data_IF_900655103622
#
_entry.id   IF_900655103622
#
_cell.length_a   1.000
_cell.length_b   1.000
_cell.length_c   1.000
_cell.angle_alpha   90.00
_cell.angle_beta   90.00
_cell.angle_gamma   90.00
#
_symmetry.space_group_name_H-M   'P 1'
#
loop_
_entity.id
_entity.type
_entity.pdbx_description
1 polymer ?
#
# COMPACT_ATOMS: atom_id res chain seq x y z
N UNK A 1 -8.12 -9.93 -62.57
CA UNK A 1 -6.36 -10.00 -62.45
C UNK A 1 -5.69 -9.13 -61.15
N UNK A 2 -5.79 -9.27 -60.23
CA UNK A 2 -4.65 -8.24 -59.09
C UNK A 2 -3.31 -8.13 -59.19
N UNK A 3 -2.92 -7.09 -59.91
CA UNK A 3 -1.44 -6.83 -60.14
C UNK A 3 -0.40 -7.75 -59.21
N UNK A 4 0.93 -8.02 -59.81
CA UNK A 4 1.77 -9.04 -58.61
C UNK A 4 2.07 -7.98 -57.20
N UNK A 5 2.18 -6.61 -57.98
CA UNK A 5 2.16 -5.36 -56.79
C UNK A 5 1.42 -5.28 -55.87
N UNK A 6 0.30 -5.48 -56.25
CA UNK A 6 -0.99 -5.76 -55.37
C UNK A 6 -0.97 -6.94 -54.75
N UNK A 7 -0.67 -7.94 -55.06
CA UNK A 7 -0.28 -9.24 -54.15
C UNK A 7 1.31 -9.20 -53.29
N UNK A 8 1.93 -8.34 -53.53
CA UNK A 8 2.66 -7.99 -52.80
C UNK A 8 2.90 -6.98 -52.03
N UNK A 9 1.95 -5.97 -51.81
CA UNK A 9 1.51 -4.94 -50.92
C UNK A 9 0.58 -5.55 -50.11
N UNK A 10 -0.69 -6.52 -50.15
CA UNK A 10 -1.69 -7.29 -49.55
C UNK A 10 -0.41 -8.44 -48.60
N UNK A 11 0.52 -8.98 -49.06
CA UNK A 11 1.45 -9.84 -47.90
C UNK A 11 2.41 -9.03 -46.82
N UNK A 12 2.73 -7.72 -47.55
CA UNK A 12 3.41 -7.36 -46.84
C UNK A 12 2.42 -6.34 -45.42
N UNK A 13 1.15 -6.36 -46.11
CA UNK A 13 -0.11 -5.25 -44.80
C UNK A 13 -0.72 -7.05 -43.74
N UNK A 14 -0.62 -8.21 -44.56
CA UNK A 14 -0.51 -8.78 -43.71
C UNK A 14 0.57 -9.31 -42.77
N UNK A 15 1.48 -9.48 -43.17
CA UNK A 15 2.71 -9.44 -42.20
C UNK A 15 3.09 -8.40 -41.02
N UNK A 16 2.66 -7.21 -41.36
CA UNK A 16 2.61 -5.95 -40.62
C UNK A 16 2.03 -6.25 -39.42
N UNK A 17 0.41 -6.28 -39.82
CA UNK A 17 -0.69 -6.50 -38.98
C UNK A 17 0.03 -7.84 -37.91
N UNK A 18 0.06 -9.13 -38.56
CA UNK A 18 0.43 -10.43 -37.89
C UNK A 18 1.51 -9.53 -36.78
N UNK A 19 2.66 -9.14 -37.48
CA UNK A 19 3.62 -8.64 -36.05
C UNK A 19 2.66 -7.68 -35.04
N UNK A 20 2.27 -6.78 -35.78
CA UNK A 20 1.81 -6.11 -34.62
C UNK A 20 1.20 -6.47 -33.51
N UNK A 21 -0.13 -7.51 -33.95
CA UNK A 21 -0.94 -8.16 -33.03
C UNK A 21 0.16 -9.17 -32.39
N UNK A 22 0.98 -9.88 -32.49
CA UNK A 22 1.80 -10.45 -31.85
C UNK A 22 2.76 -9.63 -30.73
N UNK A 23 2.94 -8.53 -31.14
CA UNK A 23 3.35 -7.16 -29.95
C UNK A 23 1.95 -6.91 -28.97
N UNK A 24 1.31 -6.82 -29.57
CA UNK A 24 -0.01 -6.30 -28.27
C UNK A 24 -0.58 -7.87 -27.74
N UNK A 25 -0.29 -8.68 -28.09
CA UNK A 25 -0.18 -9.75 -26.93
C UNK A 25 1.05 -9.94 -26.53
N UNK A 26 1.68 -10.05 -26.39
CA UNK A 26 3.07 -9.65 -25.62
C UNK A 26 2.89 -8.24 -24.69
N UNK A 27 2.36 -7.20 -24.91
CA UNK A 27 1.92 -6.16 -24.13
C UNK A 27 0.83 -6.47 -23.52
N UNK A 28 -0.71 -6.93 -23.82
CA UNK A 28 -1.37 -7.94 -22.89
C UNK A 28 -0.45 -8.52 -22.07
N UNK A 29 0.31 -9.63 -21.90
CA UNK A 29 0.37 -10.55 -21.38
C UNK A 29 1.18 -9.16 -19.95
N UNK A 30 2.46 -8.50 -20.45
CA UNK A 30 3.44 -7.69 -19.64
C UNK A 30 2.07 -7.02 -18.64
N UNK A 31 0.92 -6.33 -19.25
CA UNK A 31 -0.02 -6.12 -18.64
C UNK A 31 -0.58 -6.34 -17.85
N UNK A 32 -1.15 -7.67 -17.77
CA UNK A 32 -1.71 -8.85 -16.99
C UNK A 32 -1.15 -9.33 -15.97
N UNK A 33 0.04 -10.29 -16.28
CA UNK A 33 1.30 -10.52 -15.48
C UNK A 33 2.08 -10.11 -14.47
N UNK A 34 2.32 -9.02 -15.02
CA UNK A 34 3.43 -7.78 -13.97
C UNK A 34 2.58 -7.04 -13.98
N UNK A 35 2.01 -5.75 -14.82
CA UNK A 35 1.68 -4.85 -14.20
C UNK A 35 0.28 -4.52 -12.74
N UNK A 36 -0.75 -5.68 -13.52
CA UNK A 36 -1.93 -5.68 -12.64
C UNK A 36 -2.12 -6.66 -11.57
N UNK A 37 -1.33 -7.69 -11.68
CA UNK A 37 -0.35 -8.72 -10.75
C UNK A 37 -0.91 -8.63 -9.21
N UNK A 38 -0.19 -7.24 -8.94
CA UNK A 38 -0.60 -7.03 -7.03
C UNK A 38 -1.79 -6.94 -6.92
N UNK A 39 -2.71 -5.69 -7.84
CA UNK A 39 -3.73 -5.53 -8.06
C UNK A 39 -4.66 -6.56 -8.15
N UNK A 40 -4.59 -7.20 -8.60
CA UNK A 40 -5.54 -8.79 -8.97
C UNK A 40 -5.40 -9.43 -7.61
N UNK A 41 -4.12 -9.69 -7.23
CA UNK A 41 -3.88 -10.46 -5.63
C UNK A 41 -4.61 -9.54 -4.43
N UNK A 42 -3.83 -8.29 -4.16
CA UNK A 42 -5.24 -7.67 -3.52
C UNK A 42 -6.41 -7.56 -3.72
N UNK A 43 -7.39 -7.43 -4.73
CA UNK A 43 -9.08 -7.60 -4.87
C UNK A 43 -8.93 -9.10 -4.74
N UNK A 44 -8.46 -9.83 -4.70
CA UNK A 44 -8.45 -11.10 -4.42
C UNK A 44 -8.73 -11.83 -2.91
N UNK A 45 -10.43 -11.94 -2.57
CA UNK A 45 -10.25 -12.44 -1.44
C UNK A 45 -9.73 -13.78 -1.05
N UNK A 46 -9.54 -14.51 -1.93
CA UNK A 46 -9.07 -15.50 -2.19
C UNK A 46 -6.93 -15.90 -1.32
N UNK A 47 -6.91 -14.80 -2.36
CA UNK A 47 -5.20 -14.77 -2.42
C UNK A 47 -5.01 -14.18 -1.09
N UNK A 48 -5.71 -12.90 -0.59
CA UNK A 48 -5.75 -12.44 1.13
C UNK A 48 -5.95 -13.54 2.06
N UNK A 49 -6.69 -13.97 1.65
CA UNK A 49 -7.12 -15.39 3.08
C UNK A 49 -6.15 -16.46 3.03
N UNK A 50 -4.97 -16.61 1.85
CA UNK A 50 -4.15 -17.42 1.89
C UNK A 50 -2.43 -17.23 1.94
N UNK A 51 -2.66 -15.93 2.11
CA UNK A 51 -1.13 -15.23 2.27
C UNK A 51 -1.22 -14.22 3.55
N UNK A 52 -0.14 -14.06 4.25
CA UNK A 52 0.40 -13.40 5.40
C UNK A 52 0.24 -11.77 5.23
N UNK A 53 0.23 -11.25 5.92
CA UNK A 53 0.20 -10.04 6.57
C UNK A 53 1.67 -9.17 5.63
N UNK A 54 2.76 -10.04 5.71
CA UNK A 54 3.82 -9.62 4.72
C UNK A 54 3.44 -9.60 3.62
N UNK A 55 3.21 -10.78 3.22
CA UNK A 55 3.22 -10.76 2.03
C UNK A 55 2.45 -10.01 1.20
N UNK A 56 1.04 -9.45 1.65
CA UNK A 56 -0.30 -8.86 1.41
C UNK A 56 0.37 -7.40 1.44
N UNK A 57 1.69 -7.31 2.13
CA UNK A 57 1.92 -5.75 2.19
C UNK A 57 3.07 -5.62 0.90
N UNK A 58 4.26 -6.86 0.64
CA UNK A 58 5.00 -6.47 -0.08
C UNK A 58 4.22 -6.14 -1.91
N UNK A 59 2.27 -7.20 -1.85
CA UNK A 59 1.67 -6.97 -2.96
C UNK A 59 1.45 -5.34 -2.60
N UNK A 60 1.00 -4.98 -1.91
CA UNK A 60 0.76 -3.49 -1.66
C UNK A 60 1.36 -2.54 -2.14
N UNK A 61 3.04 -2.54 -1.85
CA UNK A 61 4.03 -1.91 -2.13
C UNK A 61 4.97 -2.26 -3.81
N UNK A 62 4.31 -3.32 -4.19
CA UNK A 62 4.40 -3.96 -5.50
C UNK A 62 3.63 -3.31 -6.75
N UNK A 63 2.38 -2.45 -6.17
CA UNK A 63 0.76 -1.91 -7.01
C UNK A 63 1.59 -0.41 -7.23
N UNK A 64 1.33 -0.38 -6.29
CA UNK A 64 2.13 1.03 -6.11
C UNK A 64 3.40 1.54 -6.90
N UNK A 65 4.46 0.60 -7.08
CA UNK A 65 5.89 1.07 -7.56
C UNK A 65 5.63 0.52 -8.77
N UNK A 66 4.58 0.28 -9.44
CA UNK A 66 4.17 -0.67 -10.61
C UNK A 66 3.23 0.06 -11.55
N UNK A 67 1.85 0.70 -11.18
CA UNK A 67 1.36 1.88 -11.42
C UNK A 67 1.37 2.88 -11.38
N UNK A 68 2.59 3.78 -10.24
CA UNK A 68 2.75 5.33 -9.74
C UNK A 68 1.31 6.05 -10.04
N UNK A 69 0.43 5.09 -9.25
CA UNK A 69 -0.71 5.48 -9.05
C UNK A 69 -0.90 6.20 -7.44
N UNK A 70 -1.64 7.25 -7.52
CA UNK A 70 -2.14 8.21 -6.59
C UNK A 70 -2.62 7.12 -5.47
N UNK A 71 -2.13 6.84 -4.15
CA UNK A 71 -2.63 6.64 -3.09
C UNK A 71 -4.11 7.05 -3.20
N UNK A 72 -5.42 5.94 -3.22
CA UNK A 72 -6.56 6.09 -2.82
C UNK A 72 -7.18 5.56 -1.79
N UNK A 73 -6.32 6.03 -0.76
CA UNK A 73 -5.89 4.82 0.63
C UNK A 73 -6.89 4.88 1.42
N UNK A 74 -8.30 5.53 1.63
CA UNK A 74 -8.95 4.60 2.53
C UNK A 74 -10.38 3.52 1.86
N UNK A 75 -10.48 3.96 0.37
CA UNK A 75 -11.15 3.21 -0.15
C UNK A 75 -10.85 1.84 -0.29
N UNK A 76 -9.78 1.52 -0.19
CA UNK A 76 -9.28 0.00 -0.67
C UNK A 76 -8.38 -0.35 0.71
N UNK A 77 -9.16 -0.42 1.67
CA UNK A 77 -8.16 -0.58 3.26
C UNK A 77 -6.70 -0.73 2.88
N UNK A 78 -6.05 0.40 2.21
CA UNK A 78 -4.12 0.43 2.68
C UNK A 78 -3.71 0.53 3.44
N UNK A 79 -2.58 -0.22 3.68
CA UNK A 79 -1.60 -0.27 4.77
C UNK A 79 -0.61 0.50 4.52
N UNK A 80 -0.15 1.58 3.56
CA UNK A 80 0.55 2.18 3.30
C UNK A 80 0.57 3.42 4.62
N UNK A 81 -0.05 4.10 5.38
CA UNK A 81 0.09 4.76 6.28
C UNK A 81 0.17 4.16 7.30
N UNK A 82 -0.06 2.81 7.46
CA UNK A 82 -0.07 2.39 9.15
C UNK A 82 1.44 1.29 8.70
N UNK A 83 1.96 1.04 7.67
CA UNK A 83 3.63 0.48 8.04
C UNK A 83 4.63 1.41 7.09
N UNK A 84 3.99 2.14 7.02
CA UNK A 84 4.93 2.89 6.20
C UNK A 84 6.00 3.36 6.98
N UNK A 85 7.24 3.53 6.36
CA UNK A 85 7.88 4.09 7.17
C UNK A 85 8.99 5.86 6.46
N UNK A 86 10.16 5.76 7.17
CA UNK A 86 10.55 7.09 6.41
C UNK A 86 10.48 7.22 4.73
N UNK A 87 11.17 6.09 4.61
CA UNK A 87 11.51 5.61 2.95
C UNK A 87 10.31 5.88 2.30
N UNK A 88 9.20 5.12 2.64
CA UNK A 88 7.88 5.71 2.32
C UNK A 88 7.18 6.87 2.23
N UNK A 89 7.71 7.62 3.21
CA UNK A 89 6.98 9.11 3.15
C UNK A 89 7.55 9.88 2.26
N UNK A 90 9.03 9.26 2.38
CA UNK A 90 10.31 10.72 1.27
C UNK A 90 9.52 10.07 -0.50
N UNK A 91 9.36 9.03 -0.46
CA UNK A 91 8.88 8.28 -1.84
C UNK A 91 7.33 8.81 -2.21
N UNK A 92 6.42 9.04 -1.79
CA UNK A 92 5.23 9.58 -1.62
C UNK A 92 5.22 10.90 -1.72
N UNK A 93 6.40 11.59 -0.84
CA UNK A 93 6.69 13.25 -1.30
C UNK A 93 7.41 13.56 -2.75
N UNK A 94 8.20 13.17 -2.74
CA UNK A 94 8.66 12.64 -4.10
C UNK A 94 7.66 12.63 -5.80
N UNK A 95 7.17 11.95 -5.48
CA UNK A 95 5.96 11.49 -6.06
C UNK A 95 4.93 13.03 -6.48
N UNK A 96 4.53 12.91 -5.50
CA UNK A 96 3.35 14.74 -4.81
C UNK A 96 4.66 15.96 -5.56
N UNK A 97 5.56 15.92 -5.60
CA UNK A 97 6.26 16.78 -5.72
C UNK A 97 6.99 16.66 -7.06
N UNK A 98 7.06 15.59 -8.14
CA UNK A 98 8.12 15.72 -8.82
C UNK A 98 7.16 15.12 -10.08
N UNK A 99 5.86 13.85 -9.83
CA UNK A 99 5.29 13.64 -10.83
C UNK A 99 3.74 14.44 -11.42
N UNK A 100 4.00 14.53 -12.77
CA UNK A 100 2.39 15.03 -13.09
C UNK A 100 1.62 14.01 -13.41
N UNK A 101 0.58 14.53 -12.73
CA UNK A 101 -0.29 13.52 -12.63
C UNK A 101 -0.54 12.77 -11.54
N UNK A 102 0.45 12.51 -10.54
CA UNK A 102 0.01 12.72 -8.98
C UNK A 102 -1.05 13.14 -8.52
N UNK A 103 -2.43 12.51 -8.01
CA UNK A 103 -3.48 13.03 -7.26
C UNK A 103 -2.89 13.18 -6.27
N UNK A 104 -3.26 14.63 -5.29
CA UNK A 104 -3.22 15.32 -3.88
C UNK A 104 -4.68 14.77 -3.53
N UNK A 105 -5.15 14.19 -2.55
CA UNK A 105 -6.41 14.21 -2.15
C UNK A 105 -6.22 14.15 -0.44
N UNK A 106 -7.71 14.38 0.41
CA UNK A 106 -7.13 14.39 1.69
C UNK A 106 -7.06 12.65 3.02
N UNK A 107 -7.04 11.88 1.68
CA UNK A 107 -6.27 10.71 2.15
C UNK A 107 -4.49 10.72 2.15
N UNK A 108 -4.28 11.19 1.11
CA UNK A 108 -2.40 11.38 0.85
C UNK A 108 -1.91 11.70 2.35
N UNK A 109 -3.03 13.29 2.82
CA UNK A 109 -2.66 13.82 3.66
C UNK A 109 -2.37 13.20 5.02
N UNK A 110 -4.07 12.04 5.08
CA UNK A 110 -4.06 11.46 6.61
C UNK A 110 -2.67 10.41 6.22
N UNK A 111 -2.20 9.98 5.45
CA UNK A 111 -1.09 8.69 5.14
C UNK A 111 0.40 9.31 5.61
N UNK A 112 0.91 10.87 5.26
CA UNK A 112 1.94 11.52 5.78
C UNK A 112 1.59 11.45 7.40
N UNK A 113 0.34 12.06 7.85
CA UNK A 113 0.27 12.45 9.15
C UNK A 113 0.04 10.54 9.98
N UNK A 114 -0.45 9.38 9.60
CA UNK A 114 0.32 8.19 10.08
C UNK A 114 1.62 7.99 10.00
N UNK A 115 2.56 8.61 9.18
CA UNK A 115 4.14 8.25 9.16
C UNK A 115 4.84 9.33 9.64
N UNK A 116 4.39 10.26 10.01
CA UNK A 116 5.29 11.67 10.34
C UNK A 116 4.39 12.47 11.42
N UNK A 117 3.46 12.05 12.48
CA UNK A 117 2.27 13.53 13.04
C UNK A 117 2.40 14.59 12.17
N UNK A 118 2.71 14.72 11.20
CA UNK A 118 2.41 16.08 10.76
C UNK A 118 1.44 16.57 9.83
N UNK A 119 1.15 17.92 9.73
CA UNK A 119 0.00 18.00 9.11
C UNK A 119 0.25 19.63 8.39
N UNK A 120 1.69 19.98 7.69
CA UNK A 120 1.58 21.53 7.18
C UNK A 120 0.42 21.53 6.33
N UNK A 121 0.23 23.00 5.91
CA UNK A 121 -0.83 22.97 5.63
C UNK A 121 -1.08 22.67 3.77
N UNK A 122 -2.27 22.07 3.69
CA UNK A 122 -3.08 21.37 2.70
C UNK A 122 -2.60 21.60 1.16
N UNK A 123 -1.11 21.38 0.96
CA UNK A 123 -0.46 22.00 -0.74
C UNK A 123 0.86 21.03 -0.78
N UNK A 124 1.20 20.67 -2.06
CA UNK A 124 2.46 20.01 -2.28
C UNK A 124 3.70 20.88 -1.89
N UNK A 125 3.18 22.17 -1.96
CA UNK A 125 4.75 23.43 -1.59
C UNK A 125 4.77 23.26 -0.18
N UNK A 126 3.82 23.13 0.84
CA UNK A 126 4.01 23.49 1.91
C UNK A 126 4.60 21.99 2.38
N UNK A 127 4.61 20.77 1.93
CA UNK A 127 5.13 19.79 2.16
C UNK A 127 7.02 19.48 1.79
N UNK A 128 6.66 19.85 0.43
CA UNK A 128 8.23 20.43 -0.36
C UNK A 128 9.08 20.76 1.11
N UNK A 129 8.46 22.36 1.17
CA UNK A 129 9.27 22.98 2.32
C UNK A 129 9.79 22.35 3.66
N UNK A 130 8.50 21.80 3.90
CA UNK A 130 8.83 20.90 5.30
C UNK A 130 9.68 19.51 5.00
N UNK A 131 9.67 18.98 4.17
CA UNK A 131 10.50 17.88 3.90
C UNK A 131 12.07 18.32 3.99
N UNK A 132 12.34 19.48 2.72
CA UNK A 132 13.75 19.79 2.57
C UNK A 132 14.58 21.06 4.12
N UNK A 133 13.19 20.89 5.12
CA UNK A 133 13.82 21.03 6.68
C UNK A 133 14.38 19.99 7.16
N UNK A 134 13.37 18.67 6.80
CA UNK A 134 13.43 17.92 8.25
C UNK A 134 13.48 16.32 7.41
N UNK A 135 14.11 16.56 6.13
CA UNK A 135 14.64 15.08 5.62
C UNK A 135 15.59 14.31 6.20
N UNK A 136 16.62 14.73 6.85
CA UNK A 136 17.98 14.45 7.97
C UNK A 136 17.86 13.50 9.15
N UNK A 137 15.97 14.15 9.91
CA UNK A 137 15.72 13.83 10.96
C UNK A 137 15.23 12.16 10.65
N UNK A 138 15.00 11.22 11.84
CA UNK A 138 14.88 9.93 11.77
C UNK A 138 12.99 10.49 11.64
N UNK A 139 11.92 9.22 11.41
CA UNK A 139 10.55 8.79 11.20
C UNK A 139 10.21 9.21 12.99
N UNK A 140 11.13 8.86 13.79
CA UNK A 140 10.97 9.00 15.60
C UNK A 140 11.23 10.26 15.75
N UNK A 141 12.09 10.75 15.14
CA UNK A 141 12.14 12.52 15.61
C UNK A 141 10.81 12.98 15.05
N UNK A 142 10.31 12.97 13.67
CA UNK A 142 9.22 13.67 13.80
C UNK A 142 7.93 13.00 13.95
N UNK A 143 7.54 11.83 14.58
CA UNK A 143 6.78 11.43 15.58
C UNK A 143 7.10 12.34 17.13
N UNK A 144 8.03 12.05 17.82
CA UNK A 144 8.50 13.28 18.80
C UNK A 144 7.91 14.19 18.72
N UNK A 145 8.40 15.03 17.74
CA UNK A 145 8.02 16.49 17.46
C UNK A 145 6.23 16.86 17.38
N UNK A 146 6.06 15.92 16.57
CA UNK A 146 4.33 15.78 16.44
C UNK A 146 3.77 15.32 17.84
N UNK A 147 4.28 14.76 18.74
CA UNK A 147 3.83 14.42 19.90
C UNK A 147 3.51 15.68 20.76
N UNK A 148 4.56 16.35 21.35
CA UNK A 148 4.85 17.92 21.47
C UNK A 148 3.73 18.54 21.29
N UNK A 149 3.08 18.56 20.16
CA UNK A 149 2.44 19.36 19.96
C UNK A 149 0.98 19.39 20.69
N UNK A 150 0.75 18.11 21.32
CA UNK A 150 -0.08 17.45 22.03
C UNK A 150 0.18 17.52 23.35
N UNK A 151 1.34 18.41 23.99
CA UNK A 151 2.00 18.75 25.06
C UNK A 151 2.43 17.24 25.89
N UNK A 152 2.64 16.09 24.97
CA UNK A 152 3.56 14.96 24.90
C UNK A 152 4.60 14.64 25.17
N UNK A 153 6.12 14.43 25.93
CA UNK A 153 7.29 14.65 25.64
C UNK A 153 7.80 12.85 25.44
N UNK A 154 8.56 12.29 24.92
CA UNK A 154 8.74 11.08 24.77
C UNK A 154 10.15 10.93 24.29
N UNK A 155 11.02 9.46 24.92
CA UNK A 155 12.38 9.56 25.07
C UNK A 155 13.04 8.75 23.57
N UNK A 156 14.23 9.32 22.81
CA UNK A 156 14.72 8.32 21.95
C UNK A 156 15.72 8.39 22.25
N UNK A 157 16.12 6.94 23.03
CA UNK A 157 15.47 5.69 22.75
C UNK A 157 14.15 5.62 23.88
N UNK A 158 13.15 4.88 23.87
CA UNK A 158 11.85 4.61 24.89
C UNK A 158 12.70 4.33 26.11
N UNK A 159 11.52 4.88 27.22
CA UNK A 159 11.57 4.51 28.47
C UNK A 159 10.67 4.50 29.04
N UNK A 160 10.55 3.69 30.44
CA UNK A 160 9.00 3.37 30.82
C UNK A 160 8.23 4.67 31.40
N UNK A 161 8.86 6.47 31.43
CA UNK A 161 7.87 7.17 31.65
C UNK A 161 7.42 7.73 30.41
N UNK A 162 7.71 7.66 29.09
CA UNK A 162 6.84 7.54 27.92
C UNK A 162 5.33 6.96 28.06
N UNK A 163 5.22 6.18 28.88
CA UNK A 163 4.30 4.93 28.74
C UNK A 163 2.49 5.43 29.18
N UNK A 164 2.74 6.50 30.34
CA UNK A 164 1.51 6.86 30.98
C UNK A 164 0.94 7.62 29.97
N UNK A 165 2.01 8.85 29.35
CA UNK A 165 1.33 10.15 28.59
C UNK A 165 0.84 9.57 27.30
N UNK A 166 1.65 8.83 26.90
CA UNK A 166 1.33 7.70 25.52
C UNK A 166 -0.06 7.16 25.57
N UNK A 167 -0.16 6.71 26.40
CA UNK A 167 -2.20 6.11 26.71
C UNK A 167 -2.86 7.01 26.88
N UNK A 168 -2.64 7.77 27.90
CA UNK A 168 -3.77 8.94 28.33
C UNK A 168 -3.82 9.73 27.30
N UNK A 169 -2.98 9.74 25.46
CA UNK A 169 -2.58 10.61 24.19
C UNK A 169 -3.92 9.81 23.53
N UNK A 170 -3.62 8.16 23.90
CA UNK A 170 -4.77 7.13 23.40
C UNK A 170 -5.86 7.13 23.75
N UNK A 171 -6.25 7.67 24.87
CA UNK A 171 -7.48 7.44 25.62
C UNK A 171 -8.28 8.59 25.38
N UNK A 172 -7.62 9.57 24.67
CA UNK A 172 -8.01 11.18 24.43
C UNK A 172 -9.91 10.73 23.48
N UNK A 173 -11.04 10.49 24.11
CA UNK A 173 -11.87 10.94 23.11
C UNK A 173 -12.47 11.80 22.81
N UNK A 174 -12.57 12.32 21.40
CA UNK A 174 -13.19 12.96 21.13
C UNK A 174 -14.33 13.40 21.95
N UNK A 175 -14.83 14.63 22.00
CA UNK A 175 -15.50 15.23 23.14
C UNK A 175 -16.98 15.16 22.25
N UNK A 176 -18.29 14.66 22.73
CA UNK A 176 -19.50 14.80 22.47
C UNK A 176 -19.67 16.06 21.21
N UNK A 177 -20.27 15.34 20.06
CA UNK A 177 -20.73 16.15 19.10
C UNK A 177 -21.56 18.16 18.92
N UNK A 178 -21.86 17.84 20.32
CA UNK A 178 -22.85 19.31 21.36
C UNK A 178 -21.71 19.95 21.08
N UNK A 179 -20.07 20.02 21.75
CA UNK A 179 -19.33 21.27 22.35
C UNK A 179 -18.80 21.99 20.55
N UNK A 180 -19.98 22.96 20.24
CA UNK A 180 -19.25 24.05 18.77
C UNK A 180 -17.65 24.13 18.65
N UNK A 181 -17.32 23.06 17.65
CA UNK A 181 -15.39 23.43 17.66
C UNK A 181 -14.80 23.35 18.70
N UNK A 182 -14.10 22.85 19.21
CA UNK A 182 -13.38 22.55 20.30
C UNK A 182 -11.42 22.00 19.50
N UNK A 183 -10.44 22.93 19.26
CA UNK A 183 -9.52 23.16 18.54
C UNK A 183 -8.85 21.87 19.16
N UNK A 184 -9.37 21.13 20.05
CA UNK A 184 -7.84 19.91 20.99
C UNK A 184 -8.60 18.66 20.67
N UNK A 185 -8.93 18.16 19.51
CA UNK A 185 -9.59 16.65 19.24
C UNK A 185 -7.88 16.36 18.06
N UNK A 186 -7.78 15.21 19.12
CA UNK A 186 -6.37 14.22 18.59
C UNK A 186 -6.32 13.91 17.89
N UNK A 187 -5.80 13.86 16.75
CA UNK A 187 -5.60 13.22 15.27
C UNK A 187 -5.84 11.14 15.61
N UNK A 188 -6.50 11.07 14.76
CA UNK A 188 -6.34 9.29 14.68
C UNK A 188 -4.80 9.04 14.42
N UNK A 189 -4.11 10.10 13.31
CA UNK A 189 -2.97 9.96 13.02
C UNK A 189 -1.65 9.70 14.74
N UNK A 190 -2.23 10.49 15.37
CA UNK A 190 -1.19 10.81 16.79
C UNK A 190 -0.98 9.63 17.49
N UNK A 191 -2.70 9.45 17.61
CA UNK A 191 -2.60 8.22 18.71
C UNK A 191 -2.37 7.11 18.06
N UNK A 192 -2.46 6.60 16.78
CA UNK A 192 -1.64 5.27 15.92
C UNK A 192 -0.25 5.32 16.28
N UNK A 193 0.41 6.50 16.68
CA UNK A 193 1.81 6.37 16.48
C UNK A 193 2.08 6.39 17.90
N UNK A 194 0.94 7.00 18.79
CA UNK A 194 1.36 6.52 20.08
C UNK A 194 1.56 5.00 20.33
N UNK A 195 0.67 4.39 20.06
CA UNK A 195 0.43 2.77 19.96
C UNK A 195 1.75 2.88 19.39
N UNK A 196 2.03 2.82 18.16
CA UNK A 196 3.74 2.13 17.64
C UNK A 196 4.61 2.52 18.47
N UNK A 197 4.82 3.42 19.18
CA UNK A 197 5.49 3.81 20.05
C UNK A 197 5.59 2.98 21.41
N UNK A 198 4.19 2.42 21.92
CA UNK A 198 4.45 1.48 22.82
C UNK A 198 4.30 0.30 22.42
N UNK A 199 3.71 0.14 21.20
CA UNK A 199 3.97 -1.54 20.73
C UNK A 199 5.99 -1.79 21.18
N UNK A 200 6.37 -1.03 20.13
CA UNK A 200 7.70 -1.17 19.47
C UNK A 200 8.33 -0.97 20.72
N UNK A 201 8.12 0.32 22.10
CA UNK A 201 9.65 -0.12 23.17
C UNK A 201 9.41 -1.37 23.81
N UNK A 202 8.52 -2.17 23.92
CA UNK A 202 8.67 -3.64 24.85
C UNK A 202 7.32 -2.79 25.89
N UNK A 203 6.58 -2.11 26.01
CA UNK A 203 5.32 -1.78 26.90
C UNK A 203 4.52 -3.26 26.85
N UNK A 204 4.70 -4.29 28.59
CA UNK A 204 4.03 -5.02 28.72
C UNK A 204 2.94 -4.45 29.41
N UNK A 205 1.66 -4.34 28.65
CA UNK A 205 0.37 -3.72 29.27
C UNK A 205 -0.58 -4.70 30.70
N UNK A 206 -0.02 -5.79 30.36
CA UNK A 206 -0.62 -6.63 31.63
C UNK A 206 0.10 -6.50 32.73
N UNK A 207 1.65 -6.26 32.32
CA UNK A 207 2.25 -5.81 33.78
C UNK A 207 1.85 -4.47 34.04
N UNK A 208 1.71 -3.95 33.10
CA UNK A 208 1.19 -2.12 33.64
C UNK A 208 0.10 -2.09 34.51
N UNK A 209 -0.91 -3.08 33.85
CA UNK A 209 -2.26 -3.27 34.87
C UNK A 209 -2.22 -3.86 35.97
N UNK A 210 -1.33 -4.67 36.40
CA UNK A 210 -1.03 -5.46 37.54
C UNK A 210 -0.78 -4.59 38.52
N UNK A 211 0.53 -3.68 38.06
CA UNK A 211 1.17 -2.89 39.21
C UNK A 211 1.09 -1.54 39.84
N UNK A 212 -0.26 -1.17 38.10
CA UNK A 212 -0.69 0.29 38.46
C UNK A 212 -2.00 -0.03 39.38
N UNK A 213 -2.57 0.01 39.78
CA UNK A 213 -3.94 -0.46 40.90
C UNK A 213 -5.02 0.28 40.61
N UNK A 214 -5.00 1.73 40.12
CA UNK A 214 -5.68 2.97 40.04
C UNK A 214 -5.42 3.30 38.55
N UNK A 215 -5.52 2.55 37.43
CA UNK A 215 -5.28 2.99 36.21
C UNK A 215 -7.10 3.07 35.75
N UNK A 216 -7.74 2.44 36.78
CA UNK A 216 -9.07 2.66 36.43
C UNK A 216 -9.74 3.83 36.62
N UNK A 217 -8.99 4.51 37.70
CA UNK A 217 -9.84 5.85 38.40
C UNK A 217 -9.47 6.61 37.38
N UNK A 218 -8.86 6.71 36.15
CA UNK A 218 -8.70 7.78 35.30
C UNK A 218 -9.40 7.59 33.72
N UNK A 219 -10.46 7.48 33.47
CA UNK A 219 -11.20 7.10 32.58
C UNK A 219 -10.10 7.25 31.41
N UNK A 220 -9.68 8.62 31.12
CA UNK A 220 -9.01 8.46 29.64
C UNK A 220 -7.49 7.11 29.84
N UNK A 221 -7.18 7.00 31.27
CA UNK A 221 -6.09 6.37 30.57
C UNK A 221 -6.67 5.18 30.98
N UNK A 222 -7.81 4.81 31.30
CA UNK A 222 -8.54 3.55 31.12
C UNK A 222 -8.92 2.84 30.01
N UNK A 223 -9.43 4.12 29.08
CA UNK A 223 -10.04 4.05 27.55
C UNK A 223 -8.56 3.73 26.42
N UNK A 224 -7.10 4.57 27.08
CA UNK A 224 -6.05 4.64 26.35
C UNK A 224 -5.45 2.89 26.19
N UNK A 225 -5.76 2.10 27.26
CA UNK A 225 -5.50 0.68 27.94
C UNK A 225 -6.37 0.00 26.88
N UNK A 226 -7.84 0.27 27.31
CA UNK A 226 -8.06 -0.62 25.76
C UNK A 226 -7.67 -0.32 24.45
N UNK A 227 -7.71 1.37 24.15
CA UNK A 227 -7.69 1.29 22.66
C UNK A 227 -6.30 0.38 22.46
N UNK A 228 -5.16 0.57 23.29
CA UNK A 228 -3.99 -0.04 23.11
C UNK A 228 -4.04 -1.59 23.07
N UNK A 229 -4.82 -2.24 23.77
CA UNK A 229 -5.09 -3.96 23.48
C UNK A 229 -6.26 -3.82 22.19
N UNK A 230 -7.18 -3.12 21.84
CA UNK A 230 -7.99 -3.40 20.55
C UNK A 230 -7.14 -2.60 19.34
N UNK A 231 -5.85 -1.83 18.98
CA UNK A 231 -5.30 -1.63 17.79
C UNK A 231 -4.23 -3.08 17.75
N UNK A 232 -3.50 -3.38 18.99
CA UNK A 232 -2.62 -4.12 19.35
C UNK A 232 -3.05 -5.69 18.56
N UNK A 233 -4.24 -5.81 18.65
CA UNK A 233 -5.01 -7.15 17.73
C UNK A 233 -4.99 -7.16 16.24
N UNK A 234 -4.81 -5.75 16.11
CA UNK A 234 -4.82 -5.31 14.54
C UNK A 234 -4.19 -5.19 13.88
N UNK A 235 -2.74 -4.92 15.05
CA UNK A 235 -1.16 -4.65 13.91
C UNK A 235 -0.56 -5.09 15.05
N UNK A 236 -0.25 -6.48 15.18
CA UNK A 236 0.53 -7.17 16.50
C UNK A 236 2.11 -6.84 16.57
N UNK A 237 2.91 -6.95 16.81
CA UNK A 237 4.37 -6.59 16.35
C UNK A 237 4.75 -8.28 15.77
N UNK A 238 4.58 -9.46 16.04
CA UNK A 238 4.55 -10.40 15.47
C UNK A 238 4.39 -10.76 13.54
N UNK A 239 3.93 -9.51 13.67
CA UNK A 239 3.11 -9.16 11.89
C UNK A 239 5.07 -8.70 11.37
N UNK A 240 5.55 -7.94 12.04
CA UNK A 240 7.02 -7.76 11.56
C UNK A 240 7.04 -6.39 10.96
N UNK A 241 5.67 -5.46 11.04
CA UNK A 241 4.97 -4.69 9.93
C UNK A 241 5.14 -3.04 10.54
N UNK A 242 5.13 -2.11 10.06
CA UNK A 242 5.33 -0.87 10.74
C UNK A 242 6.11 -0.57 11.88
N UNK A 243 7.24 -1.27 12.24
CA UNK A 243 7.68 -1.45 13.23
C UNK A 243 8.58 0.04 13.53
N UNK A 244 9.02 0.46 14.54
CA UNK A 244 10.06 1.91 14.24
C UNK A 244 11.32 1.39 14.53
N UNK A 245 12.27 2.00 14.25
CA UNK A 245 13.45 2.12 14.16
C UNK A 245 14.51 1.34 15.23
N UNK A 246 13.75 1.40 16.58
CA UNK A 246 14.01 1.14 17.66
C UNK A 246 13.45 0.19 18.17
N UNK A 247 12.43 -0.73 17.08
CA UNK A 247 12.16 -1.67 17.88
C UNK A 247 12.17 -3.02 17.31
N UNK A 248 12.12 -3.96 18.34
CA UNK A 248 12.87 -5.40 17.68
C UNK A 248 11.82 -5.89 16.65
N UNK A 249 12.15 -6.51 15.51
CA UNK A 249 12.06 -7.11 14.45
C UNK A 249 11.17 -9.20 15.29
N UNK A 250 9.94 -9.47 15.07
CA UNK A 250 10.24 -11.06 15.55
C UNK A 250 10.88 -11.42 14.51
N UNK A 251 10.97 -12.63 15.39
CA UNK A 251 12.11 -13.84 15.34
C UNK A 251 11.08 -14.64 13.83
N UNK A 252 11.43 -14.80 12.91
CA UNK A 252 10.53 -15.19 11.60
C UNK A 252 10.14 -16.92 11.69
N UNK A 253 10.56 -17.55 12.81
CA UNK A 253 9.22 -18.47 13.23
C UNK A 253 8.37 -18.19 13.78
N UNK A 254 7.77 -16.99 14.38
CA UNK A 254 6.94 -16.89 14.92
C UNK A 254 5.56 -16.00 14.37
N UNK A 255 5.44 -15.93 12.88
CA UNK A 255 4.77 -15.80 11.69
C UNK A 255 3.39 -16.81 11.80
N UNK A 256 2.58 -16.70 12.98
CA UNK A 256 1.46 -17.33 13.00
C UNK A 256 0.77 -18.16 11.82
N UNK A 257 0.70 -19.39 11.23
CA UNK A 257 -0.76 -19.28 9.54
C UNK A 257 -2.16 -19.30 10.58
N UNK A 258 -2.71 -18.28 9.76
CA UNK A 258 -3.75 -18.61 9.92
C UNK A 258 -4.55 -19.10 8.75
N UNK A 259 -5.86 -19.45 9.15
CA UNK A 259 -7.16 -20.45 8.55
C UNK A 259 -7.32 -19.81 7.79
N UNK A 260 -8.00 -20.57 6.65
CA UNK A 260 -8.09 -20.77 5.22
C UNK A 260 -9.80 -20.58 5.04
N UNK A 261 -10.48 -19.87 4.52
CA UNK A 261 -11.75 -19.67 4.25
C UNK A 261 -11.75 -19.25 2.47
N UNK A 262 -12.52 -19.72 2.09
CA UNK A 262 -12.98 -19.56 0.03
C UNK A 262 -13.75 -18.36 -0.12
N UNK A 263 -13.66 -16.87 -0.70
CA UNK A 263 -14.76 -16.93 -2.13
C UNK A 263 -14.14 -16.05 -2.97
N UNK A 264 -14.42 -16.65 -4.83
CA UNK A 264 -13.87 -16.95 -5.90
C UNK A 264 -13.95 -15.38 -6.38
N UNK A 265 -13.35 -14.84 -6.89
CA UNK A 265 -13.27 -13.56 -7.41
C UNK A 265 -13.50 -14.08 -8.77
N UNK A 266 -14.60 -13.22 -9.21
CA UNK A 266 -15.18 -14.12 -10.34
C UNK A 266 -14.46 -14.08 -11.63
N UNK A 267 -14.43 -15.21 -12.35
CA UNK A 267 -13.73 -16.15 -13.32
C UNK A 267 -13.87 -14.94 -14.53
N UNK A 268 -15.11 -14.63 -14.95
CA UNK A 268 -15.31 -14.22 -16.28
C UNK A 268 -14.05 -13.48 -16.40
N UNK A 269 -14.03 -12.24 -15.59
CA UNK A 269 -12.74 -11.17 -16.10
C UNK A 269 -11.05 -12.10 -16.53
N UNK A 270 -11.07 -13.23 -15.77
CA UNK A 270 -9.43 -13.98 -16.07
C UNK A 270 -10.22 -14.87 -17.67
N UNK A 271 -11.04 -15.27 -17.27
CA UNK A 271 -11.67 -15.59 -18.95
C UNK A 271 -11.15 -14.78 -20.36
N UNK A 272 -11.86 -13.40 -19.72
CA UNK A 272 -11.73 -12.35 -21.01
C UNK A 272 -10.31 -11.85 -21.62
N UNK A 273 -9.53 -11.62 -20.15
CA UNK A 273 -8.25 -11.90 -20.45
C UNK A 273 -6.90 -12.53 -21.25
N UNK A 274 -6.78 -13.39 -20.92
CA UNK A 274 -7.01 -14.89 -21.37
C UNK A 274 -7.13 -15.09 -23.46
N UNK A 275 -8.22 -14.59 -23.37
CA UNK A 275 -9.18 -14.93 -24.54
C UNK A 275 -8.42 -13.38 -25.20
N UNK A 276 -8.22 -12.53 -24.78
CA UNK A 276 -8.04 -11.43 -25.73
C UNK A 276 -6.19 -11.86 -25.77
N UNK A 277 -5.58 -12.17 -24.61
CA UNK A 277 -4.22 -12.45 -25.16
C UNK A 277 -4.03 -13.54 -25.96
N UNK A 278 -4.97 -14.91 -26.26
CA UNK A 278 -4.58 -15.71 -26.91
C UNK A 278 -5.05 -15.60 -28.09
N UNK A 279 -6.15 -14.63 -28.45
CA UNK A 279 -6.80 -14.36 -29.69
C UNK A 279 -5.60 -13.43 -30.65
N UNK A 280 -4.66 -12.38 -29.70
CA UNK A 280 -3.60 -11.72 -30.66
C UNK A 280 -2.48 -12.79 -31.24
N UNK A 281 -1.75 -13.47 -29.77
CA UNK A 281 -1.11 -14.66 -30.59
C UNK A 281 -1.44 -15.30 -31.66
N UNK A 282 -2.65 -15.99 -31.88
CA UNK A 282 -3.16 -17.61 -32.80
C UNK A 282 -3.44 -16.44 -34.14
N UNK A 283 -4.00 -14.99 -33.89
CA UNK A 283 -4.29 -14.28 -35.13
C UNK A 283 -2.66 -13.51 -35.69
N UNK A 284 -2.27 -12.86 -34.84
CA UNK A 284 -0.89 -12.76 -35.63
C UNK A 284 0.15 -14.02 -36.22
N UNK A 285 0.24 -15.14 -35.72
CA UNK A 285 0.49 -16.11 -36.19
C UNK A 285 0.12 -16.50 -37.75
N UNK A 286 -1.01 -16.36 -37.55
CA UNK A 286 -2.12 -16.71 -38.85
C UNK A 286 -1.65 -16.24 -40.09
N UNK A 287 -1.61 -14.76 -39.84
CA UNK A 287 -1.07 -13.62 -40.50
C UNK A 287 0.00 -13.59 -40.94
N UNK A 288 1.14 -13.72 -40.28
CA UNK A 288 1.97 -13.84 -40.39
C UNK A 288 2.89 -15.33 -41.18
N UNK A 289 1.77 -16.21 -41.07
CA UNK A 289 2.13 -17.68 -42.02
C UNK A 289 1.50 -17.22 -43.25
N UNK A 290 0.20 -16.81 -42.94
CA UNK A 290 -0.93 -16.45 -44.59
C UNK A 290 0.44 -15.52 -45.62
N UNK A 291 1.12 -14.66 -44.63
CA UNK A 291 1.64 -13.51 -45.81
C UNK A 291 3.00 -14.51 -46.40
N UNK A 292 3.50 -14.94 -45.48
CA UNK A 292 4.86 -16.02 -46.14
C UNK A 292 4.54 -17.42 -46.63
N UNK A 293 3.43 -18.00 -47.26
CA UNK A 293 2.85 -18.96 -47.82
C UNK A 293 3.18 -18.63 -49.30
N UNK A 294 4.32 -19.03 -49.40
CA UNK A 294 4.54 -19.63 -51.47
C UNK A 294 3.19 -20.41 -51.80
N UNK A 295 3.06 -20.29 -53.09
CA UNK A 295 2.36 -20.85 -53.29
C UNK A 295 2.89 -22.38 -53.92
N UNK A 296 2.32 -23.26 -53.34
CA UNK A 296 2.96 -25.01 -54.22
C UNK A 296 3.00 -24.88 -55.04
N UNK A 297 3.80 -24.55 -56.37
CA UNK A 297 3.59 -24.95 -57.71
C UNK A 297 3.22 -26.22 -57.65
N UNK A 298 1.77 -26.40 -58.12
CA UNK A 298 1.69 -27.58 -58.33
C UNK A 298 2.56 -28.08 -59.88
N UNK A 299 3.08 -29.21 -59.56
CA UNK A 299 3.78 -29.60 -60.83
C UNK A 299 2.59 -30.43 -61.48
N UNK A 300 1.81 -29.75 -62.74
CA UNK A 300 1.29 -30.11 -63.42
C UNK A 300 2.01 -31.81 -63.99
N UNK A 301 1.96 -32.29 -63.60
CA UNK A 301 2.12 -33.84 -64.36
C UNK A 301 1.38 -34.24 -66.02
N UNK A 302 2.05 -33.94 -66.75
CA UNK A 302 1.57 -34.68 -67.94
C UNK A 302 0.27 -35.47 -67.88
#
# INVERSE_FOLDING_TARGET
MTSPKAKRILKWILFILGVALIIAGFTACYYWFYKLAPTRHLASAVWQTNHSRIERWEEEQKDYHRFGSSPDLFFRSDKIGFYGNKDWAIWLLDNIINTKGFRVCGCTHSVFELMTNQSPVDSGESWKEWLDKHKDETQEQWLQQGFEKYGVTVHLPPTAEDHEPLLMLLGNQEKDENDEYDDCIIPEAVKYNAFRWLRDSGFDWEKFIKERKDWQASKQLADGVCSYIHIKANFPISDGLGILAFGKMPDPSDALEYDRMIPILSWRYKAIAYAIILTCFVLGAALVAISRRKKLKVQDHD
#
